data_IF_429593129051
#
_entry.id   IF_429593129051
#
_cell.length_a   1.000
_cell.length_b   1.000
_cell.length_c   1.000
_cell.angle_alpha   90.00
_cell.angle_beta   90.00
_cell.angle_gamma   90.00
#
_symmetry.space_group_name_H-M   'P 1'
#
loop_
_entity.id
_entity.type
_entity.pdbx_description
1 polymer ?
#
# COMPACT_ATOMS: atom_id res chain seq x y z
N UNK A 1 -18.73 4.38 15.75
CA UNK A 1 -17.88 3.46 15.87
C UNK A 1 -16.59 4.30 15.20
N UNK A 2 -15.34 4.43 15.63
CA UNK A 2 -14.34 5.01 15.15
C UNK A 2 -13.36 3.78 14.84
N UNK A 3 -12.69 3.62 14.05
CA UNK A 3 -12.16 2.71 13.35
C UNK A 3 -10.57 2.77 13.68
N UNK A 4 -9.92 1.93 14.38
CA UNK A 4 -8.23 1.87 14.64
C UNK A 4 -7.45 2.47 14.06
N UNK A 5 -6.25 2.83 14.35
CA UNK A 5 -4.72 2.60 12.72
C UNK A 5 -5.07 1.19 12.13
N UNK A 6 -4.91 1.07 13.36
CA UNK A 6 -4.45 -1.13 12.76
C UNK A 6 -5.73 -1.41 11.57
N UNK A 7 -6.69 -1.33 11.98
CA UNK A 7 -8.10 -1.33 11.13
C UNK A 7 -7.55 -0.59 9.45
N UNK A 8 -7.20 0.63 9.52
CA UNK A 8 -6.99 1.45 8.68
C UNK A 8 -5.94 0.78 7.82
N UNK A 9 -4.73 0.52 8.26
CA UNK A 9 -3.46 -0.27 7.72
C UNK A 9 -4.21 -1.46 7.04
N UNK A 10 -4.81 -2.20 7.98
CA UNK A 10 -4.52 -3.32 7.54
C UNK A 10 -6.01 -3.54 5.74
N UNK A 11 -6.99 -2.21 6.11
CA UNK A 11 -7.58 -2.00 4.56
C UNK A 11 -6.58 -1.61 3.48
N UNK A 12 -5.58 -0.85 3.84
CA UNK A 12 -4.94 -0.86 2.90
C UNK A 12 -3.92 -1.83 2.30
N UNK A 13 -3.55 -3.15 3.09
CA UNK A 13 -3.21 -4.05 3.31
C UNK A 13 -3.57 -5.05 1.78
N UNK A 14 -5.39 -4.41 1.86
CA UNK A 14 -6.37 -5.37 1.10
C UNK A 14 -6.75 -5.37 0.15
N UNK A 15 -6.43 -3.62 -0.39
CA UNK A 15 -6.20 -2.56 -1.67
C UNK A 15 -5.66 -2.59 -2.16
N UNK A 16 -4.35 -2.82 -1.64
CA UNK A 16 -2.61 -2.66 -2.18
C UNK A 16 -3.12 -4.37 -2.96
N UNK A 17 -3.52 -5.60 -2.51
CA UNK A 17 -3.57 -6.45 -3.40
C UNK A 17 -4.90 -6.80 -4.06
N UNK A 18 -5.85 -6.26 -4.24
CA UNK A 18 -6.84 -5.71 -4.87
C UNK A 18 -6.54 -4.70 -6.48
N UNK A 19 -5.54 -4.27 -6.46
CA UNK A 19 -5.27 -3.09 -7.37
C UNK A 19 -5.63 -2.17 -7.41
N UNK A 20 -7.09 -1.85 -5.95
CA UNK A 20 -7.61 -0.69 -5.36
C UNK A 20 -7.19 0.59 -5.03
N UNK A 21 -6.64 0.92 -5.96
CA UNK A 21 -5.87 2.15 -5.73
C UNK A 21 -6.29 3.67 -5.44
N UNK A 22 -7.94 3.73 -5.79
CA UNK A 22 -8.54 4.44 -5.37
C UNK A 22 -8.95 4.53 -3.79
N UNK A 23 -10.01 3.51 -3.43
CA UNK A 23 -9.96 3.08 -2.12
C UNK A 23 -8.33 2.94 -1.21
N UNK A 24 -7.43 2.58 -1.79
CA UNK A 24 -5.89 3.17 -1.29
C UNK A 24 -5.76 4.06 -0.68
N UNK A 25 -5.84 4.99 -1.81
CA UNK A 25 -5.68 6.35 -1.54
C UNK A 25 -6.41 6.76 -0.42
N UNK A 26 -7.82 6.35 -0.38
CA UNK A 26 -8.70 7.28 0.74
C UNK A 26 -8.31 6.29 2.04
N UNK A 27 -7.70 5.66 2.35
CA UNK A 27 -7.62 4.68 3.62
C UNK A 27 -6.01 5.17 3.70
N UNK A 28 -5.19 5.43 3.21
CA UNK A 28 -3.92 6.50 3.27
C UNK A 28 -3.96 7.56 3.50
N UNK A 29 -5.05 8.66 3.28
CA UNK A 29 -5.24 9.90 3.64
C UNK A 29 -5.91 9.97 4.91
N UNK A 30 -6.87 8.61 5.44
CA UNK A 30 -7.36 8.70 6.94
C UNK A 30 -6.14 8.58 7.90
N UNK A 31 -5.14 7.40 7.48
CA UNK A 31 -4.01 6.83 7.97
C UNK A 31 -3.11 8.54 8.21
N UNK A 32 -3.00 9.41 7.32
CA UNK A 32 -1.83 10.64 7.35
C UNK A 32 -2.87 11.52 8.26
N UNK A 33 -4.33 11.44 7.96
CA UNK A 33 -5.19 12.57 9.48
C UNK A 33 -5.25 11.62 10.74
N UNK A 34 -5.25 10.48 11.22
CA UNK A 34 -5.31 9.72 12.17
C UNK A 34 -4.41 10.90 13.54
N UNK A 35 -5.41 10.63 14.53
CA UNK A 35 -4.66 11.36 15.62
C UNK A 35 -3.67 10.23 16.27
N UNK A 36 -2.85 10.52 16.46
CA UNK A 36 -1.43 9.59 17.20
C UNK A 36 -1.42 9.86 18.77
N UNK A 37 -2.35 10.99 19.58
CA UNK A 37 -1.62 11.28 21.07
C UNK A 37 -1.80 10.39 22.01
N UNK A 38 -2.88 9.64 21.46
CA UNK A 38 -2.98 8.76 22.50
C UNK A 38 -2.89 7.08 22.42
N UNK A 39 -1.81 6.85 21.38
CA UNK A 39 -1.39 5.18 20.87
C UNK A 39 -0.22 5.15 21.73
N UNK A 40 -0.55 3.72 22.52
CA UNK A 40 0.55 3.29 23.49
C UNK A 40 1.76 2.72 22.03
N UNK A 41 2.71 2.73 22.83
CA UNK A 41 4.18 2.73 22.65
C UNK A 41 4.00 0.84 21.17
N UNK A 42 2.72 -0.07 22.24
CA UNK A 42 3.02 -1.09 21.32
C UNK A 42 2.40 -0.51 20.11
N UNK A 43 1.08 0.03 20.22
CA UNK A 43 0.51 0.24 18.81
C UNK A 43 0.90 1.09 17.68
N UNK A 44 1.81 2.24 18.23
CA UNK A 44 2.90 2.83 17.42
C UNK A 44 3.82 1.40 16.64
N UNK A 45 4.20 0.43 17.50
CA UNK A 45 5.56 0.35 16.86
C UNK A 45 4.46 -0.97 15.81
N UNK A 46 3.63 -1.47 16.41
CA UNK A 46 2.65 -2.66 15.25
C UNK A 46 2.47 -1.61 14.10
N UNK A 47 1.68 -0.75 14.69
CA UNK A 47 1.87 0.48 13.14
C UNK A 47 2.76 0.73 11.90
N UNK A 48 4.32 0.71 12.81
CA UNK A 48 5.59 1.26 11.77
C UNK A 48 5.48 -0.15 10.88
N UNK A 49 5.30 -1.35 11.64
CA UNK A 49 5.78 -2.43 11.52
C UNK A 49 4.78 -2.59 9.98
N UNK A 50 3.37 -2.34 10.25
CA UNK A 50 2.72 -2.73 8.79
C UNK A 50 2.75 -1.64 7.84
N UNK A 51 3.11 -0.45 8.30
CA UNK A 51 3.46 0.57 7.37
C UNK A 51 4.92 0.17 6.33
N UNK A 52 5.91 0.14 6.79
CA UNK A 52 7.25 -0.62 6.34
C UNK A 52 6.66 -1.77 5.82
N UNK A 53 5.74 -2.85 6.16
CA UNK A 53 5.67 -3.75 4.44
C UNK A 53 4.59 -3.54 3.71
N UNK A 54 3.38 -2.15 4.28
CA UNK A 54 3.02 -1.81 2.76
C UNK A 54 4.06 -1.06 1.72
N UNK A 55 5.06 -0.45 2.35
CA UNK A 55 5.98 0.10 1.39
C UNK A 55 6.53 -1.51 0.30
N UNK A 56 6.72 -2.04 1.08
CA UNK A 56 7.69 -3.12 0.70
C UNK A 56 6.94 -4.03 -0.46
N UNK A 57 5.93 -4.22 -0.32
CA UNK A 57 4.74 -4.71 -1.34
C UNK A 57 4.56 -3.79 -2.32
N UNK A 58 4.65 -2.57 -2.03
CA UNK A 58 4.01 -1.54 -2.99
C UNK A 58 5.14 -1.14 -4.37
N UNK A 59 6.49 -1.05 -3.83
CA UNK A 59 7.62 -1.30 -4.30
C UNK A 59 8.14 -2.55 -5.23
N UNK A 60 7.79 -3.75 -4.48
CA UNK A 60 7.78 -5.11 -5.47
C UNK A 60 6.52 -4.66 -6.50
N UNK A 61 5.29 -4.36 -6.37
CA UNK A 61 4.27 -4.53 -6.82
C UNK A 61 4.71 -3.25 -8.71
N UNK A 62 5.21 -2.30 -8.18
CA UNK A 62 6.19 -1.17 -9.10
C UNK A 62 7.11 -1.66 -9.87
N UNK A 63 7.83 -2.40 -9.67
CA UNK A 63 8.76 -3.48 -9.99
C UNK A 63 7.91 -4.31 -11.32
N UNK A 64 7.18 -5.19 -10.54
CA UNK A 64 6.69 -6.66 -11.58
C UNK A 64 5.83 -5.69 -12.70
N UNK A 65 5.21 -4.28 -12.25
CA UNK A 65 4.66 -3.22 -13.58
C UNK A 65 5.42 -2.99 -14.52
N UNK A 66 6.78 -2.78 -13.94
CA UNK A 66 8.17 -1.95 -14.90
C UNK A 66 8.94 -3.39 -15.72
N UNK A 67 8.93 -4.39 -15.45
CA UNK A 67 9.30 -5.44 -15.81
C UNK A 67 8.28 -5.45 -16.82
N UNK A 68 7.01 -6.44 -16.74
CA UNK A 68 6.06 -6.52 -17.43
C UNK A 68 5.54 -5.28 -18.93
N UNK A 69 6.00 -3.68 -18.71
CA UNK A 69 5.93 -2.92 -19.75
C UNK A 69 6.93 -3.02 -20.53
N UNK A 70 8.52 -3.53 -20.24
CA UNK A 70 9.65 -3.24 -20.48
C UNK A 70 9.27 -5.28 -22.00
N UNK A 71 8.68 -5.96 -20.98
CA UNK A 71 8.36 -7.38 -21.87
C UNK A 71 7.43 -7.08 -22.63
N UNK A 72 6.38 -5.92 -22.70
CA UNK A 72 5.45 -5.42 -23.87
C UNK A 72 6.11 -4.51 -24.88
N UNK A 73 7.30 -4.05 -24.72
CA UNK A 73 7.80 -2.86 -25.68
C UNK A 73 8.84 -4.08 -26.58
N UNK A 74 9.23 -4.92 -25.81
CA UNK A 74 10.41 -5.80 -26.46
C UNK A 74 9.19 -6.52 -27.66
N UNK A 75 7.94 -7.44 -26.90
CA UNK A 75 7.20 -8.04 -27.99
C UNK A 75 6.91 -7.01 -28.73
N UNK A 76 6.40 -5.99 -29.01
CA UNK A 76 6.24 -5.19 -30.18
C UNK A 76 7.23 -4.71 -31.06
N UNK A 77 8.28 -5.38 -30.82
CA UNK A 77 9.59 -4.58 -31.69
C UNK A 77 9.80 -5.72 -32.15
N UNK A 78 9.44 -7.09 -32.12
CA UNK A 78 9.43 -8.33 -32.80
C UNK A 78 8.39 -8.61 -34.12
N UNK A 79 7.22 -7.44 -33.74
CA UNK A 79 6.13 -7.54 -34.79
C UNK A 79 6.29 -6.85 -35.91
N UNK A 80 7.41 -5.97 -35.63
CA UNK A 80 7.86 -4.85 -36.99
C UNK A 80 8.95 -5.80 -37.78
#
# INVERSE_FOLDING_TARGET
>A
MNESLKEILLKCEIYLEEDNYDALIESLEKVASFDTKNLTKEEYEEALRIIEFLIKKAEDKKLSIAEKLMNFQRFKGYIK
#
